data_IF_579971911354
#
_entry.id   IF_579971911354
#
_cell.length_a   1.000
_cell.length_b   1.000
_cell.length_c   1.000
_cell.angle_alpha   90.00
_cell.angle_beta   90.00
_cell.angle_gamma   90.00
#
_symmetry.space_group_name_H-M   'P 1'
#
loop_
_entity.id
_entity.type
_entity.pdbx_description
1 polymer ?
#
# COMPACT_ATOMS: atom_id res chain seq x y z
N UNK A 1 29.74 19.51 10.12
CA UNK A 1 29.92 18.11 8.81
C UNK A 1 28.27 18.26 9.09
N UNK A 2 27.34 17.94 7.83
CA UNK A 2 26.04 17.78 7.88
C UNK A 2 25.71 16.57 8.12
N UNK A 3 24.88 16.56 9.16
CA UNK A 3 24.47 15.46 9.44
C UNK A 3 23.55 14.42 8.25
N UNK A 4 24.32 13.46 7.91
CA UNK A 4 23.65 12.32 7.15
C UNK A 4 22.56 12.05 7.19
N UNK A 5 22.30 11.46 8.92
CA UNK A 5 20.79 10.84 9.13
C UNK A 5 20.26 12.13 9.83
N UNK A 6 19.20 12.39 9.40
CA UNK A 6 17.98 13.07 10.16
C UNK A 6 16.64 12.32 10.17
N UNK A 7 15.45 13.12 10.84
CA UNK A 7 14.34 12.71 11.11
C UNK A 7 13.82 11.46 9.45
N UNK A 8 14.37 12.19 8.13
CA UNK A 8 13.47 11.95 7.28
C UNK A 8 14.01 10.88 6.70
N UNK A 9 15.57 10.28 6.61
CA UNK A 9 16.29 9.34 6.47
C UNK A 9 16.11 8.08 7.50
N UNK A 10 16.01 8.65 9.09
CA UNK A 10 15.08 7.64 10.05
C UNK A 10 13.67 6.75 9.84
N UNK A 11 12.67 7.61 9.01
CA UNK A 11 11.63 7.63 9.25
C UNK A 11 11.35 6.39 7.73
N UNK A 12 12.18 6.97 6.66
CA UNK A 12 12.27 6.30 5.26
C UNK A 12 12.50 4.90 5.71
N UNK A 13 13.89 4.59 6.76
CA UNK A 13 14.46 3.32 6.91
C UNK A 13 13.25 2.51 7.64
N UNK A 14 12.62 3.33 9.07
CA UNK A 14 11.37 2.70 9.20
C UNK A 14 10.50 1.62 8.05
N UNK A 15 9.82 2.96 7.28
CA UNK A 15 8.61 2.58 6.48
C UNK A 15 9.39 1.73 5.60
N UNK A 16 10.48 1.34 5.19
CA UNK A 16 11.34 0.33 4.43
C UNK A 16 11.65 -1.37 5.52
N UNK A 17 11.42 -1.28 6.68
CA UNK A 17 11.63 -2.37 7.55
C UNK A 17 9.89 -2.58 7.39
N UNK A 18 8.85 -1.51 7.80
CA UNK A 18 7.79 -2.15 7.92
C UNK A 18 7.21 -2.49 6.60
N UNK A 19 7.62 -2.44 5.25
CA UNK A 19 7.25 -2.74 3.63
C UNK A 19 8.01 -3.98 3.92
N UNK A 20 9.05 -4.45 4.05
CA UNK A 20 9.44 -6.07 4.59
C UNK A 20 8.85 -6.55 5.19
N UNK A 21 8.20 -6.13 5.89
CA UNK A 21 7.45 -7.04 7.41
C UNK A 21 6.15 -7.78 6.42
N UNK A 22 5.85 -6.29 5.88
CA UNK A 22 4.13 -6.71 5.08
C UNK A 22 4.62 -7.72 4.05
N UNK A 23 5.61 -7.63 3.67
CA UNK A 23 6.00 -8.34 2.17
C UNK A 23 6.03 -9.70 3.26
N UNK A 24 6.62 -10.14 3.71
CA UNK A 24 7.16 -11.78 4.57
C UNK A 24 5.67 -11.80 4.57
N UNK A 25 4.65 -11.41 5.66
CA UNK A 25 3.11 -11.47 6.13
C UNK A 25 2.48 -11.88 4.49
N UNK A 26 2.51 -10.75 3.46
CA UNK A 26 1.85 -11.35 2.24
C UNK A 26 2.61 -12.50 1.14
N UNK A 27 3.67 -12.54 1.86
CA UNK A 27 4.07 -13.93 1.29
C UNK A 27 3.58 -15.31 1.84
N UNK A 28 3.34 -15.33 3.25
CA UNK A 28 3.19 -16.06 4.10
C UNK A 28 1.19 -16.46 3.34
N UNK A 29 0.47 -15.54 3.36
CA UNK A 29 -0.72 -15.64 2.75
C UNK A 29 -0.74 -16.27 1.57
N UNK A 30 -0.05 -15.84 0.42
CA UNK A 30 0.15 -16.53 -0.42
C UNK A 30 0.53 -17.57 -0.94
N UNK A 31 1.13 -17.85 -0.17
CA UNK A 31 1.73 -19.74 -0.30
C UNK A 31 0.19 -20.47 0.43
N UNK A 32 -0.25 -19.84 1.14
CA UNK A 32 -1.57 -20.57 1.54
C UNK A 32 -2.92 -20.36 1.12
N UNK A 33 -2.91 -19.29 0.33
CA UNK A 33 -3.68 -19.12 -1.24
C UNK A 33 -3.42 -20.25 -2.20
N UNK A 34 -2.68 -20.10 -2.79
CA UNK A 34 -1.99 -20.92 -3.90
C UNK A 34 -2.26 -22.42 -3.13
N UNK A 35 -2.29 -23.12 -1.84
CA UNK A 35 -2.07 -24.53 -1.44
C UNK A 35 -3.95 -24.74 -1.88
N UNK A 36 -4.70 -23.57 -1.73
CA UNK A 36 -5.76 -23.56 -1.54
C UNK A 36 -6.49 -23.23 -3.39
N UNK A 37 -5.87 -23.57 -3.53
CA UNK A 37 -6.38 -22.99 -5.18
C UNK A 37 -6.79 -22.23 -6.16
N UNK A 38 -6.00 -20.81 -5.49
CA UNK A 38 -6.10 -19.52 -6.26
C UNK A 38 -5.19 -19.24 -6.93
N UNK A 39 -5.61 -18.47 -8.06
CA UNK A 39 -4.78 -18.46 -9.20
C UNK A 39 -4.35 -16.85 -8.90
N UNK A 40 -3.33 -16.73 -9.43
CA UNK A 40 -2.61 -14.96 -9.25
C UNK A 40 -2.86 -14.34 -11.03
N UNK A 41 -3.48 -13.44 -10.72
CA UNK A 41 -4.26 -12.39 -11.90
C UNK A 41 -2.68 -10.88 -11.80
N UNK A 42 -2.52 -10.67 -12.98
CA UNK A 42 -1.28 -9.59 -13.03
C UNK A 42 -0.64 -9.89 -12.89
N UNK A 43 0.51 -11.25 -12.53
CA UNK A 43 1.74 -11.17 -12.28
C UNK A 43 2.51 -10.50 -12.81
N UNK A 44 3.05 -9.94 -13.80
CA UNK A 44 3.56 -9.03 -14.47
C UNK A 44 3.65 -7.40 -14.42
N UNK A 45 2.73 -7.12 -13.34
CA UNK A 45 2.27 -5.96 -12.73
C UNK A 45 3.03 -5.92 -11.52
N UNK A 46 3.11 -6.97 -10.41
CA UNK A 46 4.02 -6.69 -9.37
C UNK A 46 4.95 -6.24 -9.26
N UNK A 47 6.29 -6.27 -10.18
CA UNK A 47 7.54 -5.46 -9.79
C UNK A 47 7.71 -3.93 -10.07
N UNK A 48 6.58 -3.46 -10.76
CA UNK A 48 6.17 -2.09 -11.11
C UNK A 48 5.59 -0.85 -9.46
N UNK A 49 4.20 -1.83 -8.91
CA UNK A 49 4.28 -2.15 -7.34
C UNK A 49 5.45 -2.09 -6.41
N UNK A 50 6.73 -2.84 -6.39
CA UNK A 50 7.65 -3.22 -5.77
C UNK A 50 8.45 -1.76 -6.08
N UNK A 51 9.07 -1.37 -7.19
CA UNK A 51 9.65 -0.24 -7.81
C UNK A 51 9.37 0.84 -7.32
N UNK A 52 7.79 1.25 -7.58
CA UNK A 52 7.33 2.54 -7.08
C UNK A 52 7.44 2.46 -5.58
N UNK A 53 7.30 1.48 -4.63
CA UNK A 53 7.35 1.72 -3.28
C UNK A 53 8.70 1.92 -3.30
N UNK A 54 9.76 1.54 -3.48
CA UNK A 54 11.16 1.77 -2.89
C UNK A 54 12.36 2.99 -3.81
N UNK A 55 11.09 3.46 -5.29
CA UNK A 55 11.48 5.17 -5.33
C UNK A 55 11.12 5.75 -4.37
N UNK A 56 9.75 5.81 -3.82
CA UNK A 56 9.25 6.77 -3.05
C UNK A 56 9.55 6.72 -1.97
N UNK A 57 10.48 5.79 -1.23
CA UNK A 57 11.45 5.48 -0.44
C UNK A 57 12.20 6.18 -0.12
N UNK A 58 12.90 5.69 -1.29
CA UNK A 58 14.33 6.38 -1.56
C UNK A 58 14.34 8.29 -2.13
N UNK A 59 13.21 8.30 -2.93
CA UNK A 59 13.21 9.92 -2.65
C UNK A 59 12.87 10.64 -1.42
N UNK A 60 12.21 10.14 -0.58
CA UNK A 60 12.30 10.50 0.95
C UNK A 60 13.92 10.41 1.31
N UNK A 61 14.20 9.27 1.39
CA UNK A 61 15.96 9.41 2.17
C UNK A 61 16.50 10.39 1.61
N UNK A 62 16.78 10.51 0.02
CA UNK A 62 17.77 11.11 -0.82
C UNK A 62 17.70 12.42 -1.37
N UNK A 63 16.42 13.10 -0.98
CA UNK A 63 15.93 14.02 -1.58
C UNK A 63 15.38 15.19 -0.72
N UNK A 64 15.20 14.61 0.52
CA UNK A 64 14.52 15.05 1.64
C UNK A 64 15.87 15.57 2.61
N UNK A 65 16.43 16.96 3.02
CA UNK A 65 17.40 17.64 3.58
C UNK A 65 17.16 16.82 5.37
N UNK A 66 18.70 16.59 6.00
CA UNK A 66 18.26 15.44 6.82
C UNK A 66 18.02 16.42 8.02
N UNK A 67 18.19 18.21 7.84
CA UNK A 67 17.59 19.10 8.65
C UNK A 67 16.19 19.37 8.45
N UNK A 68 15.53 18.93 7.85
CA UNK A 68 14.18 19.01 7.17
C UNK A 68 13.09 19.39 8.84
N UNK A 69 12.46 20.76 8.61
CA UNK A 69 11.46 20.55 10.10
C UNK A 69 10.07 19.27 10.13
N UNK A 70 10.21 19.06 10.67
CA UNK A 70 9.01 17.67 11.03
C UNK A 70 7.53 18.48 11.26
N UNK A 71 6.55 18.55 10.73
CA UNK A 71 5.69 19.36 10.80
C UNK A 71 4.54 18.29 11.81
N UNK A 72 4.32 18.72 13.17
CA UNK A 72 4.16 17.43 13.94
C UNK A 72 2.14 17.14 13.75
N UNK A 73 1.21 18.56 13.52
CA UNK A 73 -0.15 17.97 12.43
C UNK A 73 0.03 16.76 11.82
N UNK A 74 0.95 16.60 10.81
CA UNK A 74 0.86 15.92 9.80
C UNK A 74 1.53 14.60 10.21
N UNK A 75 2.80 15.01 11.20
CA UNK A 75 3.35 13.27 11.62
C UNK A 75 1.98 12.28 12.07
N UNK A 76 1.27 13.23 12.85
CA UNK A 76 -0.09 12.97 13.95
C UNK A 76 -0.84 11.88 12.86
N UNK A 77 -1.37 12.77 11.89
CA UNK A 77 -2.03 12.68 10.73
C UNK A 77 -1.28 11.10 9.66
N UNK A 78 -0.73 11.71 9.99
CA UNK A 78 0.14 10.25 8.51
C UNK A 78 0.13 8.61 9.98
N UNK A 79 0.46 8.64 11.35
CA UNK A 79 0.49 8.10 12.35
C UNK A 79 -0.98 7.27 12.25
N UNK A 80 -2.08 8.37 12.54
CA UNK A 80 -3.39 8.06 12.33
C UNK A 80 -3.76 6.94 11.28
N UNK A 81 -3.05 7.66 10.08
CA UNK A 81 -3.21 6.78 8.91
C UNK A 81 -2.19 5.36 8.82
N UNK A 82 -1.46 4.79 9.41
CA UNK A 82 -1.12 3.87 9.96
C UNK A 82 -1.67 2.83 10.78
N UNK A 83 -2.46 3.31 11.49
CA UNK A 83 -3.79 2.54 12.21
C UNK A 83 -4.83 1.99 11.55
N UNK A 84 -5.44 2.88 10.16
CA UNK A 84 -5.90 2.80 9.21
C UNK A 84 -5.83 1.89 7.97
N UNK A 85 -4.17 1.42 8.23
CA UNK A 85 -3.70 0.45 7.50
C UNK A 85 -3.93 -0.55 7.77
N UNK A 86 -3.24 -1.18 8.92
CA UNK A 86 -3.35 -2.22 9.74
C UNK A 86 -4.93 -2.27 9.98
N UNK A 87 -5.63 -1.59 10.08
CA UNK A 87 -7.85 -2.05 10.25
C UNK A 87 -7.52 -2.52 8.75
N UNK A 88 -7.09 -2.45 7.86
CA UNK A 88 -7.49 -2.49 6.43
C UNK A 88 -6.79 -4.28 6.61
N UNK A 89 -5.51 -4.13 6.51
CA UNK A 89 -4.77 -5.32 6.47
C UNK A 89 -5.82 -6.65 7.38
N UNK A 90 -5.83 -6.00 8.69
CA UNK A 90 -6.29 -7.10 9.76
C UNK A 90 -7.82 -7.68 9.21
N UNK A 91 -8.81 -6.67 8.74
CA UNK A 91 -9.96 -7.22 8.27
C UNK A 91 -9.96 -8.01 6.98
N UNK A 92 -8.92 -8.21 6.61
CA UNK A 92 -8.57 -8.98 5.21
C UNK A 92 -7.83 -10.63 5.43
N UNK A 93 -7.16 -10.42 6.74
CA UNK A 93 -6.54 -10.91 7.51
C UNK A 93 -5.65 -12.18 6.49
N UNK A 94 -5.62 -13.14 6.16
CA UNK A 94 -5.60 -14.25 5.58
C UNK A 94 -5.56 -13.68 4.06
N UNK A 95 -6.15 -13.42 3.52
CA UNK A 95 -6.68 -12.84 2.11
C UNK A 95 -5.59 -11.80 1.70
N UNK A 96 -4.91 -10.86 2.52
CA UNK A 96 -4.34 -10.02 2.51
C UNK A 96 -3.34 -10.37 1.72
N UNK A 97 -2.85 -9.48 0.95
CA UNK A 97 -1.74 -9.80 -0.03
C UNK A 97 -1.19 -8.78 -1.25
N UNK A 98 -0.13 -8.29 -1.42
CA UNK A 98 0.78 -7.14 -2.29
C UNK A 98 0.58 -7.44 -3.84
N UNK A 99 -0.02 -8.81 -4.09
CA UNK A 99 -0.31 -9.50 -5.86
C UNK A 99 -2.11 -9.66 -5.67
N UNK A 100 -2.35 -9.66 -6.93
CA UNK A 100 -3.75 -9.80 -6.99
C UNK A 100 -4.10 -11.51 -6.80
N UNK A 101 -5.03 -12.34 -6.15
CA UNK A 101 -5.19 -13.65 -6.22
C UNK A 101 -6.69 -13.65 -6.12
N UNK A 102 -7.26 -14.40 -7.20
CA UNK A 102 -8.44 -14.82 -6.72
C UNK A 102 -9.09 -16.43 -6.35
N UNK A 103 -9.62 -16.17 -5.49
CA UNK A 103 -10.24 -17.92 -4.86
C UNK A 103 -11.50 -18.22 -5.03
N UNK A 104 -12.00 -18.99 -5.69
CA UNK A 104 -13.46 -19.01 -5.86
C UNK A 104 -14.51 -19.04 -4.85
N UNK A 105 -13.98 -19.96 -3.82
CA UNK A 105 -14.49 -20.42 -2.39
C UNK A 105 -14.70 -19.05 -1.33
N UNK A 106 -13.02 -17.75 -1.58
CA UNK A 106 -13.25 -16.80 -0.84
C UNK A 106 -14.22 -16.22 -0.92
N UNK A 107 -14.81 -15.35 0.48
CA UNK A 107 -16.00 -14.53 0.36
C UNK A 107 -15.37 -13.23 -0.31
N UNK A 108 -16.07 -12.56 -0.41
CA UNK A 108 -15.76 -10.81 -0.63
C UNK A 108 -15.87 -10.43 0.36
N UNK A 109 -14.57 -9.59 0.62
CA UNK A 109 -15.10 -9.19 2.21
C UNK A 109 -15.58 -7.69 2.02
N UNK A 110 -16.56 -7.61 3.11
CA UNK A 110 -17.76 -6.56 3.06
C UNK A 110 -17.74 -5.78 4.29
N UNK A 111 -16.98 -6.14 5.30
CA UNK A 111 -16.81 -5.85 7.01
C UNK A 111 -15.54 -4.65 7.10
N UNK A 112 -15.97 -4.18 8.27
CA UNK A 112 -14.41 -2.68 8.55
C UNK A 112 -14.41 -1.79 7.88
N UNK A 113 -12.90 -1.32 7.11
CA UNK A 113 -13.36 -0.32 5.96
C UNK A 113 -13.36 -0.80 4.45
N UNK A 114 -14.06 -2.12 4.75
CA UNK A 114 -14.43 -2.18 2.97
C UNK A 114 -16.14 -2.46 3.25
N UNK A 115 -16.48 -1.39 3.87
CA UNK A 115 -18.01 -1.78 4.11
C UNK A 115 -18.12 -0.15 3.52
N UNK A 116 -17.09 0.89 3.77
CA UNK A 116 -16.85 2.10 2.68
C UNK A 116 -16.74 2.06 1.82
N UNK A 117 -15.94 1.30 1.59
CA UNK A 117 -15.39 1.56 -0.48
C UNK A 117 -14.69 -0.18 -0.80
N UNK A 118 -14.67 -0.27 -1.80
CA UNK A 118 -14.17 -1.36 -2.09
C UNK A 118 -12.85 -1.45 -2.03
N UNK A 119 -11.82 -0.88 -1.84
CA UNK A 119 -10.03 -0.37 -2.47
C UNK A 119 -9.80 0.20 -1.00
N UNK A 120 -10.36 -0.08 0.29
CA UNK A 120 -9.92 1.15 1.15
C UNK A 120 -7.74 0.74 1.24
N UNK A 121 -7.41 0.10 0.92
CA UNK A 121 -5.79 -0.27 0.98
C UNK A 121 -5.38 0.62 0.08
N UNK A 122 -5.82 0.78 -1.33
CA UNK A 122 -5.32 1.56 -2.04
C UNK A 122 -5.14 3.10 -2.09
N UNK A 123 -6.38 3.39 -1.35
CA UNK A 123 -6.88 4.59 -0.73
C UNK A 123 -5.54 5.46 0.34
N UNK A 124 -5.60 4.19 1.70
CA UNK A 124 -4.63 4.22 2.14
C UNK A 124 -3.02 4.59 1.90
N UNK A 125 -2.38 3.45 0.73
CA UNK A 125 -1.34 3.77 0.07
C UNK A 125 -1.30 5.05 -0.48
N UNK A 126 -1.98 5.97 -1.73
CA UNK A 126 -2.46 7.13 -1.95
C UNK A 126 -1.96 8.08 -1.38
N UNK A 127 -2.87 7.74 0.49
CA UNK A 127 -3.05 9.12 1.10
C UNK A 127 -1.35 8.86 2.06
N UNK A 128 -0.54 8.30 2.32
CA UNK A 128 0.48 7.61 2.75
C UNK A 128 1.46 8.17 1.99
N UNK A 129 1.58 8.11 0.32
CA UNK A 129 2.55 8.84 -0.25
C UNK A 129 2.65 10.21 -0.26
N UNK A 130 1.77 10.71 -0.45
CA UNK A 130 1.27 12.33 -0.19
C UNK A 130 1.67 12.66 1.25
N UNK A 131 1.14 12.21 2.22
CA UNK A 131 1.41 12.86 3.54
C UNK A 131 2.39 12.40 3.97
N UNK A 132 3.32 11.39 3.79
CA UNK A 132 4.92 11.22 4.41
C UNK A 132 5.59 12.65 3.87
N UNK A 133 5.84 12.81 2.59
CA UNK A 133 7.17 13.60 2.28
C UNK A 133 6.40 15.04 3.00
N UNK A 134 5.03 15.41 2.78
CA UNK A 134 5.06 16.80 3.68
C UNK A 134 5.03 16.95 5.06
N UNK A 135 5.27 15.70 5.78
CA UNK A 135 5.65 15.61 7.36
C UNK A 135 7.14 16.37 7.49
N UNK A 136 7.57 16.37 6.49
CA UNK A 136 8.97 17.05 6.07
C UNK A 136 9.20 18.46 5.05
N UNK A 137 8.13 18.65 4.52
CA UNK A 137 7.77 19.81 4.05
C UNK A 137 8.32 19.68 2.09
N UNK A 138 8.14 17.99 2.09
CA UNK A 138 8.68 17.79 0.61
C UNK A 138 7.90 17.94 -0.29
N UNK A 139 7.06 18.93 -0.72
CA UNK A 139 6.11 18.96 -1.65
C UNK A 139 6.46 18.57 -2.91
N UNK A 140 7.30 18.78 -3.40
CA UNK A 140 7.62 18.46 -4.88
C UNK A 140 7.94 16.70 -4.67
N UNK A 141 8.47 16.00 -3.95
CA UNK A 141 8.40 14.62 -3.36
C UNK A 141 7.17 14.04 -3.50
N UNK A 142 5.79 14.79 -2.70
CA UNK A 142 4.67 14.15 -2.48
C UNK A 142 3.81 14.39 -3.79
N UNK A 143 4.14 15.51 -4.56
CA UNK A 143 3.01 15.42 -5.74
C UNK A 143 3.95 14.61 -6.71
N UNK A 144 4.73 14.36 -7.18
CA UNK A 144 5.47 13.20 -8.12
C UNK A 144 5.15 12.39 -7.63
N UNK A 145 5.23 11.89 -6.49
CA UNK A 145 5.26 10.30 -6.49
C UNK A 145 3.92 10.04 -5.91
N UNK A 146 2.72 10.83 -5.47
CA UNK A 146 1.12 10.85 -5.49
C UNK A 146 0.81 10.65 -7.01
N UNK A 147 1.13 11.66 -7.72
CA UNK A 147 0.94 11.36 -9.37
C UNK A 147 1.15 9.78 -9.86
N UNK A 148 2.86 9.42 -9.64
CA UNK A 148 2.95 7.83 -10.15
C UNK A 148 2.52 6.88 -9.22
N UNK A 149 1.86 7.01 -8.12
CA UNK A 149 1.12 6.07 -7.64
C UNK A 149 -0.38 6.27 -7.82
N UNK A 150 -0.97 7.15 -8.18
CA UNK A 150 -2.28 6.95 -8.73
C UNK A 150 -2.53 6.22 -9.75
N UNK A 151 -1.25 6.89 -11.18
CA UNK A 151 -1.21 5.66 -12.26
C UNK A 151 -1.21 4.15 -11.48
N UNK A 152 -0.48 3.48 -11.39
CA UNK A 152 0.05 2.55 -10.91
C UNK A 152 -1.21 1.81 -10.01
N UNK A 153 -1.81 2.43 -8.68
CA UNK A 153 -3.55 2.19 -8.82
C UNK A 153 -4.62 2.07 -9.70
N UNK A 154 -4.60 3.10 -10.39
CA UNK A 154 -5.83 2.89 -11.10
C UNK A 154 -5.50 1.47 -12.27
N UNK A 155 -4.04 1.16 -12.60
CA UNK A 155 -3.88 -0.12 -13.26
C UNK A 155 -4.08 -1.31 -12.85
N UNK A 156 -3.79 -1.22 -11.28
CA UNK A 156 -4.02 -2.64 -10.65
C UNK A 156 -5.34 -2.73 -10.26
N UNK A 157 -6.33 -1.71 -10.31
CA UNK A 157 -7.36 -1.48 -9.68
C UNK A 157 -8.43 -2.57 -10.99
N UNK A 158 -8.04 -1.82 -12.57
CA UNK A 158 -8.59 -2.58 -13.61
C UNK A 158 -8.51 -4.06 -13.68
N UNK A 159 -7.04 -4.49 -13.15
CA UNK A 159 -6.76 -5.87 -13.05
C UNK A 159 -7.35 -6.58 -12.32
N UNK A 160 -7.67 -6.06 -11.16
CA UNK A 160 -8.49 -6.71 -9.92
C UNK A 160 -9.54 -6.58 -10.37
N UNK A 161 -10.05 -5.72 -11.06
CA UNK A 161 -11.69 -6.14 -11.33
C UNK A 161 -12.46 -7.09 -12.38
N UNK A 162 -11.42 -7.05 -13.08
CA UNK A 162 -11.33 -8.07 -14.38
C UNK A 162 -11.47 -9.20 -13.71
N UNK A 163 -10.07 -9.19 -12.64
CA UNK A 163 -9.96 -11.06 -11.96
C UNK A 163 -11.21 -11.46 -10.90
N UNK A 164 -11.95 -10.04 -10.44
CA UNK A 164 -13.14 -10.50 -9.74
C UNK A 164 -14.19 -10.44 -10.05
N UNK A 165 -14.78 -10.06 -11.64
CA UNK A 165 -15.84 -9.85 -12.35
C UNK A 165 -16.79 -10.51 -12.22
N UNK A 166 -16.44 -12.14 -12.64
CA UNK A 166 -16.97 -13.95 -12.31
C UNK A 166 -17.63 -13.87 -11.03
N UNK A 167 -16.42 -13.34 -9.87
CA UNK A 167 -17.28 -13.69 -8.65
C UNK A 167 -18.15 -12.73 -7.66
N UNK A 168 -18.05 -11.43 -8.26
CA UNK A 168 -19.13 -10.39 -8.19
C UNK A 168 -20.58 -10.73 -8.85
N UNK A 169 -20.62 -11.56 -9.87
CA UNK A 169 -21.83 -11.69 -10.59
C UNK A 169 -22.40 -12.85 -10.03
N UNK A 170 -21.53 -13.75 -9.39
CA UNK A 170 -22.06 -14.72 -9.03
C UNK A 170 -22.56 -14.53 -7.34
N UNK A 171 -22.41 -13.68 -6.65
CA UNK A 171 -22.80 -12.83 -5.39
C UNK A 171 -23.74 -11.88 -5.12
N UNK A 172 -24.14 -11.58 -6.79
CA UNK A 172 -25.21 -10.32 -6.79
C UNK A 172 -26.20 -11.23 -7.24
N UNK A 173 -26.21 -12.38 -7.29
CA UNK A 173 -27.38 -13.72 -8.09
C UNK A 173 -28.06 -14.40 -6.69
N UNK A 174 -27.12 -14.44 -5.22
CA UNK A 174 -27.31 -14.68 -4.40
C UNK A 174 -27.77 -14.10 -3.16
#
# INVERSE_FOLDING_TARGET
MPEFLGWPQIVALLVLIQRGLEELHSARNTRRLLAGGAREAGAAYYPVVAVSHLAWIAAIFFLVPADAAVQPVLAVAYLALQGVRYWVIGTLGRYWTHRIYTLDSAPIERRGPYRFMRHPNYAVTIAETALLPLVFGAVAVSVIMTAVWVAVIRYKIILEDEALAGRRAAGEAS
#
